data_IF_913023864554
#
_entry.id   IF_913023864554
#
_cell.length_a   1.000
_cell.length_b   1.000
_cell.length_c   1.000
_cell.angle_alpha   90.00
_cell.angle_beta   90.00
_cell.angle_gamma   90.00
#
_symmetry.space_group_name_H-M   'P 1'
#
loop_
_entity.id
_entity.type
_entity.pdbx_description
1 polymer ?
#
# COMPACT_ATOMS: atom_id res chain seq x y z
N UNK A 1 5.83 -17.18 -31.38
CA UNK A 1 6.70 -16.57 -30.68
C UNK A 1 6.16 -15.45 -29.91
N UNK A 2 5.50 -16.37 -28.53
CA UNK A 2 4.88 -15.81 -27.04
C UNK A 2 6.07 -14.77 -26.76
N UNK A 3 5.21 -13.32 -26.90
CA UNK A 3 5.66 -12.52 -26.08
C UNK A 3 5.19 -12.50 -24.46
N UNK A 4 6.08 -13.29 -24.00
CA UNK A 4 5.96 -13.02 -22.31
C UNK A 4 6.34 -11.68 -21.61
N UNK A 5 5.49 -11.09 -21.36
CA UNK A 5 5.28 -10.10 -21.18
C UNK A 5 5.40 -10.43 -19.44
N UNK A 6 6.78 -10.92 -18.63
CA UNK A 6 7.13 -10.95 -17.42
C UNK A 6 6.34 -9.68 -17.00
N UNK A 7 4.80 -9.89 -16.28
CA UNK A 7 4.45 -8.84 -15.54
C UNK A 7 4.59 -8.88 -13.81
N UNK A 8 6.09 -9.34 -13.90
CA UNK A 8 6.60 -9.36 -12.24
C UNK A 8 6.19 -8.21 -11.79
N UNK A 9 5.37 -7.99 -10.67
CA UNK A 9 4.54 -6.46 -9.62
C UNK A 9 6.10 -6.24 -9.16
N UNK A 10 6.20 -5.17 -9.19
CA UNK A 10 7.75 -4.67 -8.34
C UNK A 10 7.60 -4.57 -7.62
N UNK A 11 8.42 -5.23 -6.48
CA UNK A 11 8.34 -5.54 -4.86
C UNK A 11 8.39 -3.98 -4.47
N UNK A 12 7.34 -3.87 -3.65
CA UNK A 12 7.41 -2.83 -3.10
C UNK A 12 8.48 -2.44 -2.32
N UNK A 13 8.78 -3.53 -1.41
CA UNK A 13 10.21 -3.31 -0.49
C UNK A 13 11.22 -3.12 -1.46
N UNK A 14 11.46 -3.67 -2.96
CA UNK A 14 12.79 -3.24 -3.95
C UNK A 14 12.40 -2.03 -3.82
N UNK A 15 11.66 -0.93 -3.65
CA UNK A 15 11.52 0.70 -4.31
C UNK A 15 11.58 0.97 -2.85
N UNK A 16 11.28 1.01 -1.35
CA UNK A 16 12.04 1.31 -0.56
C UNK A 16 13.51 0.71 -0.10
N UNK A 17 13.77 0.06 -0.39
CA UNK A 17 15.02 -0.10 -0.28
C UNK A 17 15.95 0.18 -0.98
N UNK A 18 15.75 0.66 -1.92
CA UNK A 18 16.61 1.14 -3.01
C UNK A 18 16.70 3.26 -2.94
N UNK A 19 15.19 3.50 -2.34
CA UNK A 19 15.22 5.03 -2.55
C UNK A 19 15.12 5.32 -0.72
N UNK A 20 14.96 5.08 -0.19
CA UNK A 20 14.59 5.33 1.56
C UNK A 20 15.85 5.50 1.87
N UNK A 21 17.26 5.09 1.52
CA UNK A 21 18.75 5.64 2.23
C UNK A 21 19.06 6.37 1.57
N UNK A 22 18.50 6.68 0.48
CA UNK A 22 19.27 8.14 -0.57
C UNK A 22 18.24 9.34 -0.21
N UNK A 23 17.27 9.60 0.80
CA UNK A 23 16.38 10.83 1.28
C UNK A 23 17.25 11.47 1.56
N UNK A 24 16.80 12.91 0.77
CA UNK A 24 17.54 13.97 1.07
C UNK A 24 16.93 14.64 2.59
N UNK A 25 16.95 15.53 3.34
CA UNK A 25 16.02 16.88 4.30
C UNK A 25 15.47 16.77 3.45
N UNK A 26 14.30 16.95 3.93
CA UNK A 26 12.87 17.40 3.47
C UNK A 26 11.99 16.81 2.63
N UNK A 27 13.02 15.75 2.72
CA UNK A 27 12.37 14.28 1.63
C UNK A 27 11.28 13.88 1.40
N UNK A 28 10.45 13.39 0.45
CA UNK A 28 9.16 12.60 0.51
C UNK A 28 9.07 11.29 -0.32
N UNK A 29 8.84 10.39 -0.01
CA UNK A 29 9.18 8.70 -0.25
C UNK A 29 7.36 8.38 -0.13
N UNK A 30 6.88 8.65 -0.74
CA UNK A 30 5.14 8.22 -1.26
C UNK A 30 5.13 7.24 -1.95
N UNK A 31 4.58 6.08 -0.98
CA UNK A 31 4.09 4.61 -1.92
C UNK A 31 2.88 4.77 -2.09
N UNK A 32 1.96 4.77 -3.40
CA UNK A 32 0.37 4.98 -3.48
C UNK A 32 0.15 3.41 -3.63
N UNK A 33 -0.77 3.34 -2.49
CA UNK A 33 -1.64 1.87 -1.80
C UNK A 33 -2.74 2.32 -2.18
N UNK A 34 -3.97 1.58 -1.11
CA UNK A 34 -5.33 2.11 -1.49
C UNK A 34 -6.07 1.47 -0.28
N UNK A 35 -7.43 2.10 0.38
CA UNK A 35 -8.04 1.74 1.58
C UNK A 35 -8.02 -0.02 1.57
N UNK A 36 -7.65 -0.60 0.40
CA UNK A 36 -7.73 -2.43 0.45
C UNK A 36 -6.12 -2.42 0.84
N UNK A 37 -5.28 -1.69 1.60
CA UNK A 37 -3.84 -2.33 2.13
C UNK A 37 -4.08 -2.55 3.50
N UNK A 38 -5.51 -2.26 3.82
CA UNK A 38 -5.51 -2.66 5.41
C UNK A 38 -5.69 -4.06 6.08
N UNK A 39 -5.33 -4.81 7.45
CA UNK A 39 -5.28 -5.91 7.93
C UNK A 39 -6.44 -6.46 7.74
N UNK A 40 -7.60 -5.90 8.15
CA UNK A 40 -9.02 -6.10 8.10
C UNK A 40 -9.95 -6.78 6.68
N UNK A 41 -9.36 -6.33 5.53
CA UNK A 41 -9.32 -6.82 4.19
C UNK A 41 -8.55 -8.07 3.89
N UNK A 42 -7.96 -8.36 4.89
CA UNK A 42 -7.10 -9.98 4.49
C UNK A 42 -8.08 -11.09 5.71
N UNK A 43 -8.30 -12.70 5.12
CA UNK A 43 -8.33 -13.41 6.03
C UNK A 43 -7.74 -13.77 7.03
N UNK A 44 -8.40 -13.43 8.26
CA UNK A 44 -7.79 -13.93 9.84
C UNK A 44 -6.84 -14.92 10.09
N UNK A 45 -6.60 -16.02 8.68
CA UNK A 45 -5.25 -16.81 8.70
C UNK A 45 -4.06 -16.10 8.84
N UNK A 46 -3.91 -15.47 7.57
CA UNK A 46 -3.32 -14.56 7.50
C UNK A 46 -3.00 -13.31 7.85
N UNK A 47 -3.60 -12.56 8.41
CA UNK A 47 -3.81 -11.26 9.08
C UNK A 47 -2.55 -10.94 9.74
N UNK A 48 -1.87 -12.11 11.06
CA UNK A 48 -1.54 -11.91 12.06
C UNK A 48 0.24 -12.46 11.27
N UNK A 49 0.56 -12.84 10.45
CA UNK A 49 1.71 -12.97 9.82
C UNK A 49 1.81 -11.45 8.73
N UNK A 50 1.03 -10.86 8.24
CA UNK A 50 1.32 -9.86 7.58
C UNK A 50 1.85 -8.57 8.63
N UNK A 51 0.67 -8.66 10.05
CA UNK A 51 1.49 -7.97 11.22
C UNK A 51 2.41 -8.00 11.73
N UNK A 52 2.97 -9.12 11.92
CA UNK A 52 4.22 -9.26 12.09
C UNK A 52 5.41 -9.33 11.29
N UNK A 53 5.08 -9.29 9.93
CA UNK A 53 6.14 -9.01 9.00
C UNK A 53 6.61 -7.36 8.77
N UNK A 54 5.31 -6.47 9.12
CA UNK A 54 5.23 -5.14 9.36
C UNK A 54 6.72 -4.45 9.82
N UNK A 55 7.76 -5.36 10.84
CA UNK A 55 8.75 -4.78 11.27
C UNK A 55 9.60 -5.07 10.29
N UNK A 56 9.89 -5.58 9.22
CA UNK A 56 11.15 -5.76 8.87
C UNK A 56 10.94 -6.16 7.28
N UNK A 57 11.66 -5.07 6.70
CA UNK A 57 11.56 -4.95 4.66
C UNK A 57 11.22 -6.80 4.03
N UNK A 58 12.95 -7.51 4.95
CA UNK A 58 12.93 -8.77 4.99
C UNK A 58 11.71 -10.02 4.96
N UNK A 59 11.38 -9.66 6.11
CA UNK A 59 10.07 -10.27 6.53
C UNK A 59 8.84 -10.08 5.40
N UNK A 60 8.57 -8.77 5.28
CA UNK A 60 7.95 -8.39 3.98
C UNK A 60 7.92 -9.20 2.68
N UNK A 61 8.96 -9.17 2.10
CA UNK A 61 9.66 -9.74 1.10
C UNK A 61 9.17 -11.47 1.00
N UNK A 62 10.00 -12.08 2.40
CA UNK A 62 9.51 -13.25 2.33
C UNK A 62 8.21 -13.79 2.29
N UNK A 63 7.40 -13.14 2.78
CA UNK A 63 6.30 -13.28 3.21
C UNK A 63 5.39 -13.09 1.41
N UNK A 64 5.84 -12.34 1.44
CA UNK A 64 5.52 -11.44 -0.43
C UNK A 64 6.04 -13.24 -1.53
N UNK A 65 7.01 -13.36 -1.15
CA UNK A 65 7.82 -14.36 -2.12
C UNK A 65 6.66 -15.97 -1.60
N UNK A 66 6.25 -15.76 -0.53
CA UNK A 66 5.36 -17.18 0.23
C UNK A 66 4.43 -17.01 -1.21
N UNK A 67 3.32 -15.81 -1.12
CA UNK A 67 2.26 -15.35 -1.80
C UNK A 67 1.92 -15.41 -2.81
N UNK A 68 3.40 -14.94 -3.43
CA UNK A 68 3.00 -15.54 -4.90
C UNK A 68 3.66 -16.92 -4.95
N UNK A 69 4.24 -17.83 -4.64
CA UNK A 69 4.61 -19.11 -4.08
C UNK A 69 3.07 -19.89 -4.50
N UNK A 70 2.29 -19.47 -3.77
CA UNK A 70 0.59 -20.04 -3.56
C UNK A 70 -0.05 -19.48 -4.72
N UNK A 71 0.36 -18.10 -5.08
CA UNK A 71 -0.48 -18.02 -6.10
C UNK A 71 -0.20 -18.96 -7.59
N UNK A 72 0.62 -19.02 -8.30
CA UNK A 72 1.74 -20.05 -9.43
C UNK A 72 1.30 -21.51 -8.76
N UNK A 73 1.28 -22.24 -7.90
CA UNK A 73 -0.04 -23.32 -7.53
C UNK A 73 -0.86 -23.59 -7.52
N UNK A 74 -1.56 -22.35 -7.76
CA UNK A 74 -3.04 -21.88 -7.58
C UNK A 74 -3.70 -22.05 -5.49
N UNK A 75 -2.93 -22.10 -5.11
CA UNK A 75 -3.33 -22.55 -3.98
C UNK A 75 -3.26 -21.08 -2.80
N UNK A 76 -3.41 -19.98 -3.11
CA UNK A 76 -3.60 -18.97 -2.73
C UNK A 76 -5.12 -18.75 -1.44
N UNK A 77 -5.81 -19.32 -2.26
CA UNK A 77 -7.79 -19.09 -1.57
C UNK A 77 -7.26 -20.01 -0.20
N UNK A 78 -6.90 -20.89 -0.37
CA UNK A 78 -6.34 -22.15 0.36
C UNK A 78 -5.78 -21.48 1.35
N UNK A 79 -4.72 -21.09 1.50
CA UNK A 79 -3.79 -21.08 2.06
C UNK A 79 -4.13 -19.71 2.67
N UNK A 80 -5.10 -18.91 2.19
CA UNK A 80 -6.03 -17.34 3.00
C UNK A 80 -5.33 -16.21 2.67
N UNK A 81 -4.78 -16.51 1.50
CA UNK A 81 -4.40 -14.73 0.54
C UNK A 81 -5.61 -14.47 0.29
N UNK A 82 -6.49 -15.34 -0.09
CA UNK A 82 -7.62 -14.82 -1.00
C UNK A 82 -7.81 -15.04 -2.52
N UNK A 83 -8.52 -14.62 -3.41
CA UNK A 83 -8.95 -14.93 -5.23
C UNK A 83 -8.26 -13.45 -5.16
N UNK A 84 -8.48 -12.43 -4.63
CA UNK A 84 -8.40 -10.98 -5.51
C UNK A 84 -7.19 -10.84 -5.09
N UNK A 85 -5.94 -10.47 -5.87
CA UNK A 85 -4.83 -10.20 -5.79
C UNK A 85 -4.40 -8.76 -5.37
N UNK A 86 -5.26 -8.02 -5.63
CA UNK A 86 -4.95 -6.62 -4.75
C UNK A 86 -4.86 -6.41 -3.90
N UNK A 87 -5.85 -7.03 -2.92
CA UNK A 87 -5.47 -7.09 -1.39
C UNK A 87 -4.45 -7.37 -0.78
N UNK A 88 -4.08 -8.59 -1.00
CA UNK A 88 -2.23 -8.71 -0.46
C UNK A 88 -1.24 -8.06 -0.64
N UNK A 89 -1.79 -7.48 -1.86
CA UNK A 89 -0.58 -6.62 -2.89
C UNK A 89 -0.70 -5.56 -2.14
N UNK A 90 -1.38 -4.69 -1.74
CA UNK A 90 -1.97 -3.54 -1.23
C UNK A 90 -1.25 -3.28 0.45
N UNK A 91 -1.53 -4.68 1.08
CA UNK A 91 -1.67 -4.65 2.24
C UNK A 91 0.20 -5.00 2.63
N UNK A 92 0.53 -5.35 1.66
CA UNK A 92 2.18 -5.29 1.52
C UNK A 92 3.06 -4.57 1.01
N UNK A 93 2.51 -3.61 0.72
CA UNK A 93 2.77 -1.78 0.29
C UNK A 93 2.78 -1.14 1.54
N UNK A 94 1.56 -1.43 2.58
CA UNK A 94 1.70 -0.42 3.47
C UNK A 94 2.27 -1.52 4.64
N UNK A 95 2.84 -2.90 4.57
CA UNK A 95 3.57 -3.34 5.60
C UNK A 95 5.14 -2.73 5.01
N UNK A 96 5.47 -2.52 3.79
CA UNK A 96 6.72 -2.02 3.88
C UNK A 96 7.01 -0.88 4.26
N UNK A 97 5.65 0.00 4.13
CA UNK A 97 6.54 1.41 4.96
C UNK A 97 6.21 1.33 6.12
N UNK A 98 5.39 0.84 6.82
CA UNK A 98 5.35 0.43 8.12
C UNK A 98 7.02 -0.13 8.78
N UNK A 99 7.17 -0.91 7.92
CA UNK A 99 8.75 -2.36 8.03
C UNK A 99 9.87 -0.84 8.24
N UNK A 100 9.72 -0.02 7.04
CA UNK A 100 10.80 0.88 7.15
C UNK A 100 10.68 1.93 8.30
N UNK A 101 9.59 2.46 8.10
CA UNK A 101 9.33 3.60 9.46
C UNK A 101 10.05 3.12 10.86
N UNK A 102 10.02 1.62 11.32
CA UNK A 102 9.94 1.33 12.41
C UNK A 102 11.69 1.31 12.53
N UNK A 103 12.60 1.25 11.61
CA UNK A 103 14.23 1.05 11.72
C UNK A 103 14.56 2.76 11.73
N UNK A 104 13.36 4.08 10.96
CA UNK A 104 14.31 4.81 10.82
C UNK A 104 13.85 5.92 11.05
N UNK A 105 12.78 6.11 11.48
CA UNK A 105 11.56 7.22 11.96
C UNK A 105 12.01 8.33 12.76
N UNK A 106 12.66 7.74 13.75
CA UNK A 106 13.79 9.37 14.68
C UNK A 106 14.22 9.81 13.46
N UNK A 107 15.68 9.37 13.26
CA UNK A 107 16.63 9.98 11.92
C UNK A 107 15.64 10.54 10.79
N UNK A 108 14.79 10.35 10.19
CA UNK A 108 14.39 10.94 8.95
C UNK A 108 13.35 12.05 9.72
N UNK A 109 12.73 11.45 10.77
CA UNK A 109 11.53 13.03 11.00
C UNK A 109 12.47 14.38 11.52
N UNK A 110 13.93 13.48 12.10
CA UNK A 110 14.59 14.73 12.27
C UNK A 110 15.10 15.71 11.68
N UNK A 111 15.44 15.01 10.37
CA UNK A 111 15.90 15.80 8.61
C UNK A 111 14.59 15.92 8.27
N UNK A 112 13.34 15.75 8.81
CA UNK A 112 12.44 16.36 7.82
C UNK A 112 11.88 15.23 6.61
N UNK A 113 12.40 14.63 6.59
CA UNK A 113 11.42 13.39 5.84
C UNK A 113 10.50 12.41 6.05
N UNK A 114 9.42 12.14 5.00
CA UNK A 114 8.42 11.82 4.67
C UNK A 114 8.33 10.15 4.28
N UNK A 115 8.37 9.73 4.82
CA UNK A 115 7.47 7.70 4.34
C UNK A 115 6.69 7.90 4.64
N UNK A 116 5.65 7.20 3.69
CA UNK A 116 4.15 7.06 3.85
C UNK A 116 3.43 6.30 2.76
N UNK A 117 2.77 5.43 2.85
CA UNK A 117 1.49 5.03 2.12
C UNK A 117 -0.02 5.85 1.46
N UNK A 118 -0.19 6.07 0.74
CA UNK A 118 -1.43 6.79 0.46
C UNK A 118 -2.50 5.97 -0.40
N UNK A 119 -3.45 6.12 0.36
CA UNK A 119 -5.14 5.99 -0.58
C UNK A 119 -5.34 7.33 -0.83
N UNK A 120 -5.47 7.16 -2.55
CA UNK A 120 -5.72 8.72 -3.53
C UNK A 120 -7.18 8.43 -2.89
N UNK A 121 -8.07 7.41 -2.51
CA UNK A 121 -9.54 7.23 -3.04
C UNK A 121 -10.17 6.56 -3.80
N UNK A 122 -11.36 6.44 -4.23
CA UNK A 122 -11.96 6.29 -5.69
C UNK A 122 -11.78 7.22 -6.45
N UNK A 123 -11.30 6.81 -7.71
CA UNK A 123 -11.23 7.74 -9.16
C UNK A 123 -11.75 6.88 -10.11
N UNK A 124 -12.65 7.69 -10.52
CA UNK A 124 -13.59 7.54 -12.17
C UNK A 124 -12.49 7.24 -12.64
N UNK A 125 -12.15 6.05 -13.41
CA UNK A 125 -11.07 5.97 -14.26
C UNK A 125 -11.94 4.46 -15.26
N UNK A 126 -11.58 4.36 -16.77
CA UNK A 126 -11.78 3.22 -17.11
C UNK A 126 -11.09 1.61 -16.64
N UNK A 127 -10.26 1.95 -15.75
CA UNK A 127 -9.17 0.98 -14.69
C UNK A 127 -10.36 0.96 -13.66
N UNK A 128 -11.01 1.47 -12.76
CA UNK A 128 -11.79 1.48 -11.77
C UNK A 128 -13.00 0.88 -11.93
N UNK A 129 -14.00 1.19 -12.96
CA UNK A 129 -15.43 1.40 -13.18
C UNK A 129 -15.32 -0.02 -13.41
N UNK A 130 -14.77 -1.51 -14.06
CA UNK A 130 -15.39 -2.55 -14.01
C UNK A 130 -15.06 -3.09 -12.70
N UNK A 131 -14.61 -2.91 -11.51
CA UNK A 131 -14.52 -3.09 -10.41
C UNK A 131 -15.71 -2.63 -9.17
N UNK A 132 -16.03 -1.70 -9.23
CA UNK A 132 -17.13 -1.26 -8.22
C UNK A 132 -18.39 -0.70 -9.13
N UNK A 133 -19.56 -1.22 -8.44
CA UNK A 133 -21.04 -1.03 -8.66
C UNK A 133 -21.29 0.49 -8.65
N UNK A 134 -20.77 1.11 -7.42
CA UNK A 134 -20.95 2.03 -6.99
C UNK A 134 -19.64 3.79 -7.44
N UNK A 135 -20.05 3.93 -8.45
CA UNK A 135 -18.68 5.02 -8.58
C UNK A 135 -19.19 6.85 -8.25
N UNK A 136 -20.91 6.93 -7.36
CA UNK A 136 -21.18 8.15 -7.31
C UNK A 136 -20.40 8.80 -6.18
N UNK A 137 -19.35 8.22 -5.45
CA UNK A 137 -18.43 8.78 -4.37
C UNK A 137 -16.84 8.88 -5.04
N UNK A 138 -16.99 8.79 -6.48
CA UNK A 138 -15.65 8.93 -7.47
C UNK A 138 -15.37 9.96 -7.82
N UNK A 139 -13.96 10.52 -7.03
CA UNK A 139 -13.13 11.85 -7.72
C UNK A 139 -13.09 11.25 -8.88
N UNK A 140 -13.12 12.63 -9.96
CA UNK A 140 -12.39 12.97 -10.75
C UNK A 140 -10.67 12.86 -10.72
N UNK A 141 -10.06 12.22 -11.83
CA UNK A 141 -8.28 12.61 -11.66
C UNK A 141 -7.53 13.28 -11.11
N UNK A 142 -8.55 14.66 -11.35
CA UNK A 142 -7.59 15.85 -10.93
C UNK A 142 -8.11 16.36 -9.55
N UNK A 143 -9.25 16.29 -8.79
CA UNK A 143 -9.48 16.10 -7.71
C UNK A 143 -8.72 14.96 -6.71
N UNK A 144 -8.54 13.66 -7.28
CA UNK A 144 -7.87 12.53 -6.85
C UNK A 144 -5.95 13.34 -6.66
N UNK A 145 -5.79 14.28 -7.30
CA UNK A 145 -4.07 14.63 -7.39
C UNK A 145 -4.11 15.31 -6.27
N UNK A 146 -5.31 16.14 -5.74
CA UNK A 146 -5.16 17.50 -5.14
C UNK A 146 -3.96 17.14 -3.85
N UNK A 147 -4.23 16.23 -3.02
CA UNK A 147 -4.28 15.50 -1.66
C UNK A 147 -2.59 14.80 -1.95
N UNK A 148 -2.73 14.01 -3.07
CA UNK A 148 -1.09 13.23 -3.48
C UNK A 148 -0.13 15.03 -3.72
N UNK A 149 -0.91 15.28 -3.95
CA UNK A 149 0.40 16.57 -4.86
C UNK A 149 0.71 17.70 -3.36
N UNK A 150 0.00 18.30 -2.72
CA UNK A 150 -0.14 18.61 -1.63
C UNK A 150 1.05 17.88 -0.34
N UNK A 151 0.90 16.81 -0.61
CA UNK A 151 1.66 15.47 0.20
C UNK A 151 2.92 15.79 0.01
N UNK A 152 3.17 15.30 -1.51
CA UNK A 152 4.34 15.31 -1.77
C UNK A 152 5.53 16.74 -1.63
N UNK A 153 4.91 18.06 -2.29
CA UNK A 153 5.13 19.21 -2.36
C UNK A 153 5.10 20.54 -1.24
N UNK A 154 4.54 20.33 -0.35
CA UNK A 154 4.01 20.91 0.86
C UNK A 154 5.10 21.26 1.93
N UNK A 155 5.41 22.26 2.19
CA UNK A 155 6.51 22.93 3.09
C UNK A 155 6.79 22.29 4.31
N UNK A 156 5.58 21.14 5.06
CA UNK A 156 5.59 20.31 5.73
C UNK A 156 4.59 19.23 6.01
N UNK A 157 4.40 18.48 6.95
CA UNK A 157 4.07 17.49 6.93
C UNK A 157 3.16 17.06 8.26
N UNK A 158 2.43 16.25 8.11
CA UNK A 158 2.00 16.07 10.02
C UNK A 158 2.82 14.49 10.47
N UNK A 159 3.81 14.63 11.12
CA UNK A 159 4.52 13.63 11.97
C UNK A 159 3.90 12.24 11.95
N UNK A 160 2.37 12.25 11.98
CA UNK A 160 1.54 10.91 12.31
C UNK A 160 1.65 10.41 11.52
N UNK A 161 1.79 10.84 9.91
CA UNK A 161 1.89 10.02 8.77
C UNK A 161 3.10 9.25 8.53
N UNK A 162 4.32 9.19 9.04
CA UNK A 162 5.48 8.69 9.01
C UNK A 162 5.10 7.34 9.13
N UNK A 163 5.25 6.58 8.20
CA UNK A 163 4.96 5.18 8.42
C UNK A 163 3.77 4.56 8.41
N UNK A 164 2.91 5.44 8.04
CA UNK A 164 1.34 5.15 7.77
C UNK A 164 0.46 5.02 6.59
N UNK A 165 -0.78 4.77 6.49
CA UNK A 165 -1.41 5.04 5.44
C UNK A 165 -2.26 6.05 5.75
N UNK A 166 -1.99 6.89 4.61
CA UNK A 166 -3.08 8.20 4.98
C UNK A 166 -3.91 7.91 3.68
N UNK A 167 -4.97 9.22 4.07
CA UNK A 167 -5.58 9.68 3.22
C UNK A 167 -6.72 10.78 3.49
N UNK A 168 -6.80 12.01 2.90
CA UNK A 168 -6.63 13.14 2.93
C UNK A 168 -6.92 13.91 4.07
N UNK A 169 -5.44 13.67 4.80
CA UNK A 169 -5.03 14.46 5.85
C UNK A 169 -5.22 13.60 7.01
N UNK A 170 -5.34 12.30 6.82
CA UNK A 170 -5.89 11.55 8.10
C UNK A 170 -5.49 9.96 8.09
N UNK A 171 -4.44 9.72 8.53
CA UNK A 171 -4.35 8.49 8.88
C UNK A 171 -5.56 7.10 9.18
N UNK A 172 -5.00 6.29 8.04
CA UNK A 172 -5.83 5.09 8.38
C UNK A 172 -5.78 4.23 9.05
N UNK A 173 -6.62 3.43 10.00
CA UNK A 173 -6.24 2.51 10.79
C UNK A 173 -5.93 1.36 10.12
N UNK A 174 -5.04 0.59 10.46
CA UNK A 174 -4.30 -0.12 9.93
C UNK A 174 -4.87 -1.66 9.89
N UNK A 175 -5.11 -2.02 11.29
CA UNK A 175 -6.00 -3.50 11.83
C UNK A 175 -7.54 -2.99 11.33
N UNK A 176 -7.91 -1.41 11.28
CA UNK A 176 -9.27 -1.65 11.02
C UNK A 176 -10.06 -1.07 9.92
N UNK A 177 -9.14 -0.84 9.23
CA UNK A 177 -9.36 -0.08 7.99
C UNK A 177 -10.15 1.12 7.77
N UNK A 178 -10.98 1.35 6.86
CA UNK A 178 -12.37 2.17 6.84
C UNK A 178 -12.67 0.89 5.77
N UNK A 179 -14.71 1.29 5.60
CA UNK A 179 -14.91 0.73 4.43
C UNK A 179 -14.87 1.26 3.24
N UNK A 180 -14.59 0.30 2.42
CA UNK A 180 -14.75 0.54 0.95
C UNK A 180 -15.34 0.29 -0.26
N UNK A 181 -15.91 0.70 -0.95
CA UNK A 181 -16.85 0.54 -1.77
C UNK A 181 -17.47 -0.91 -2.18
N UNK A 182 -18.59 -1.52 -2.55
CA UNK A 182 -18.60 -2.48 -2.75
C UNK A 182 -18.21 -2.67 -4.50
N UNK A 183 -17.36 -3.99 -4.55
CA UNK A 183 -16.99 -4.63 -5.69
C UNK A 183 -18.27 -5.16 -6.44
N UNK A 184 -17.65 -4.72 -7.75
CA UNK A 184 -18.93 -5.32 -9.10
C UNK A 184 -19.15 -6.92 -8.90
N UNK A 185 -19.63 -7.49 -8.32
CA UNK A 185 -20.25 -8.84 -8.94
C UNK A 185 -20.34 -8.85 -10.42
N UNK A 186 -19.01 -9.79 -10.63
CA UNK A 186 -18.99 -10.15 -12.06
C UNK A 186 -19.93 -10.99 -12.48
#
# INVERSE_FOLDING_TARGET
MGSSTDNTPIQPAAVIWAFAPRMRPGGRLIIVASALGTLDKLDERVRPRFAAAATSLDAVDALVEEWRAAVKARRAVEEGFGAWLNIPSKVAQVAAVRAIAHERREADLACGVLIAALCPGLIDTAASRPWFADMSSAQTPDQAADWPVELAVGEAFDPAFYGELVQFGRVLPWETGIPVPHRATA
#
